data_IF_001915752253
#
_entry.id   IF_001915752253
#
_cell.length_a   1.000
_cell.length_b   1.000
_cell.length_c   1.000
_cell.angle_alpha   90.00
_cell.angle_beta   90.00
_cell.angle_gamma   90.00
#
_symmetry.space_group_name_H-M   'P 1'
#
loop_
_entity.id
_entity.type
_entity.pdbx_description
1 polymer ?
#
# COMPACT_ATOMS: atom_id res chain seq x y z
N UNK A 1 -10.27 -27.38 -31.40
CA UNK A 1 -9.65 -27.76 -29.74
C UNK A 1 -8.04 -27.18 -30.07
N UNK A 2 -8.22 -26.30 -28.68
CA UNK A 2 -6.71 -25.62 -28.90
C UNK A 2 -5.32 -26.96 -28.55
N UNK A 3 -4.57 -26.85 -29.41
CA UNK A 3 -3.57 -27.57 -29.37
C UNK A 3 -2.99 -27.37 -27.85
N UNK A 4 -2.60 -28.57 -27.20
CA UNK A 4 -1.56 -28.80 -26.00
C UNK A 4 -0.22 -28.91 -26.34
N UNK A 5 0.41 -27.63 -26.24
CA UNK A 5 1.51 -27.74 -26.27
C UNK A 5 2.57 -28.87 -26.08
N UNK A 6 3.74 -29.38 -27.04
CA UNK A 6 4.12 -30.91 -26.83
C UNK A 6 4.82 -30.37 -25.56
N UNK A 7 5.11 -29.42 -25.28
CA UNK A 7 6.22 -29.76 -23.85
C UNK A 7 5.39 -29.66 -22.32
N UNK A 8 4.01 -29.92 -22.70
CA UNK A 8 2.86 -29.40 -21.24
C UNK A 8 2.74 -31.34 -21.51
N UNK A 9 2.53 -31.83 -22.77
CA UNK A 9 2.28 -33.37 -22.94
C UNK A 9 3.64 -34.25 -21.96
N UNK A 10 4.85 -33.32 -22.84
CA UNK A 10 5.78 -34.46 -22.12
C UNK A 10 5.91 -34.05 -20.66
N UNK A 11 5.75 -32.91 -20.27
CA UNK A 11 6.01 -32.95 -18.82
C UNK A 11 4.49 -34.34 -18.04
N UNK A 12 3.34 -34.06 -18.93
CA UNK A 12 2.39 -35.04 -18.12
C UNK A 12 2.88 -36.20 -18.27
N UNK A 13 3.96 -36.99 -19.08
CA UNK A 13 4.93 -38.24 -19.23
C UNK A 13 5.76 -37.99 -17.89
N UNK A 14 6.75 -37.07 -17.51
CA UNK A 14 7.30 -37.08 -16.37
C UNK A 14 7.13 -37.49 -15.22
N UNK A 15 5.35 -36.72 -15.00
CA UNK A 15 4.94 -36.23 -13.63
C UNK A 15 3.55 -37.17 -13.66
N UNK A 16 3.22 -38.17 -14.66
CA UNK A 16 2.25 -38.82 -14.65
C UNK A 16 1.88 -40.27 -13.68
N UNK A 17 3.01 -40.53 -13.11
CA UNK A 17 2.95 -41.99 -12.10
C UNK A 17 2.23 -41.33 -10.75
N UNK A 18 3.11 -40.01 -10.29
CA UNK A 18 2.25 -39.67 -9.39
C UNK A 18 0.77 -39.17 -9.37
N UNK A 19 0.27 -38.63 -10.57
CA UNK A 19 -0.40 -37.76 -11.31
C UNK A 19 -1.66 -39.22 -11.04
N UNK A 20 -1.42 -40.49 -11.18
CA UNK A 20 -2.03 -41.19 -11.79
C UNK A 20 -2.76 -41.20 -13.22
N UNK A 21 -1.97 -40.80 -14.28
CA UNK A 21 -2.52 -40.76 -15.34
C UNK A 21 -2.50 -42.07 -16.22
N UNK A 22 -1.92 -43.37 -15.61
CA UNK A 22 -2.33 -44.80 -15.98
C UNK A 22 -3.75 -45.08 -16.28
N UNK A 23 -4.85 -44.06 -15.43
CA UNK A 23 -6.22 -44.39 -15.29
C UNK A 23 -6.73 -44.02 -16.82
N UNK A 24 -7.81 -44.69 -17.50
CA UNK A 24 -8.51 -44.01 -18.55
C UNK A 24 -9.15 -42.78 -17.78
N UNK A 25 -9.07 -41.62 -18.93
CA UNK A 25 -9.59 -40.16 -18.94
C UNK A 25 -9.22 -39.49 -18.20
N UNK A 26 -8.09 -40.00 -17.14
CA UNK A 26 -7.16 -38.99 -16.32
C UNK A 26 -6.53 -37.65 -17.41
N UNK A 27 -5.94 -38.52 -18.22
CA UNK A 27 -5.24 -37.49 -19.49
C UNK A 27 -6.37 -36.56 -19.53
N UNK A 28 -7.24 -36.68 -20.20
CA UNK A 28 -8.28 -35.65 -20.44
C UNK A 28 -8.42 -34.70 -19.58
N UNK A 29 -8.59 -34.77 -18.00
CA UNK A 29 -8.62 -34.23 -17.43
C UNK A 29 -7.41 -33.26 -16.95
N UNK A 30 -6.17 -33.73 -17.25
CA UNK A 30 -4.74 -33.11 -16.86
C UNK A 30 -4.67 -32.52 -18.41
N UNK A 31 -4.83 -32.41 -19.33
CA UNK A 31 -5.42 -31.48 -20.50
C UNK A 31 -5.94 -30.25 -20.16
N UNK A 32 -7.36 -30.32 -19.40
CA UNK A 32 -7.90 -29.09 -19.16
C UNK A 32 -7.34 -28.43 -18.09
N UNK A 33 -6.73 -28.61 -17.31
CA UNK A 33 -5.75 -27.83 -16.39
C UNK A 33 -4.98 -26.97 -17.19
N UNK A 34 -4.15 -27.30 -18.04
CA UNK A 34 -3.55 -26.39 -19.18
C UNK A 34 -4.29 -25.17 -19.52
N UNK A 35 -5.64 -25.65 -20.01
CA UNK A 35 -6.51 -24.13 -20.46
C UNK A 35 -6.29 -23.28 -19.26
N UNK A 36 -6.40 -23.98 -17.78
CA UNK A 36 -6.94 -23.49 -16.66
C UNK A 36 -5.94 -22.20 -16.42
N UNK A 37 -4.38 -23.12 -16.71
CA UNK A 37 -3.03 -22.53 -16.21
C UNK A 37 -2.88 -21.43 -16.96
N UNK A 38 -3.41 -21.30 -18.46
CA UNK A 38 -3.34 -20.25 -19.44
C UNK A 38 -4.26 -19.25 -19.13
N UNK A 39 -5.58 -19.55 -18.90
CA UNK A 39 -6.40 -18.69 -18.46
C UNK A 39 -5.80 -17.90 -16.75
N UNK A 40 -5.27 -18.27 -16.16
CA UNK A 40 -4.47 -17.90 -15.24
C UNK A 40 -3.58 -16.79 -15.72
N UNK A 41 -3.25 -17.05 -16.92
CA UNK A 41 -1.55 -16.11 -17.22
C UNK A 41 -0.54 -16.98 -16.51
N UNK A 42 -0.41 -18.20 -15.90
CA UNK A 42 0.79 -18.92 -15.74
C UNK A 42 1.62 -19.15 -16.79
N UNK A 43 2.72 -18.60 -16.75
CA UNK A 43 3.99 -19.28 -17.39
C UNK A 43 4.74 -20.69 -17.33
N UNK A 44 5.37 -21.46 -18.14
CA UNK A 44 5.61 -22.53 -18.51
C UNK A 44 6.83 -22.62 -17.12
N UNK A 45 7.78 -21.74 -17.09
CA UNK A 45 8.75 -22.11 -15.90
C UNK A 45 7.73 -21.80 -14.24
N UNK A 46 6.94 -21.60 -14.19
CA UNK A 46 5.81 -21.35 -13.04
C UNK A 46 5.26 -22.93 -13.10
N UNK A 47 4.58 -23.19 -13.75
CA UNK A 47 4.05 -24.50 -14.05
C UNK A 47 4.98 -25.34 -13.96
N UNK A 48 6.21 -25.33 -14.63
CA UNK A 48 7.48 -26.97 -13.96
C UNK A 48 7.44 -26.55 -12.82
N UNK A 49 8.13 -25.65 -12.14
CA UNK A 49 8.04 -25.53 -11.30
C UNK A 49 6.90 -25.80 -9.92
N UNK A 50 5.79 -25.78 -10.11
CA UNK A 50 4.62 -26.32 -9.14
C UNK A 50 4.55 -27.42 -9.24
N UNK A 51 4.64 -28.45 -10.73
CA UNK A 51 5.13 -29.89 -10.64
C UNK A 51 5.75 -30.24 -9.44
N UNK A 52 7.30 -29.85 -9.82
CA UNK A 52 8.38 -30.09 -9.05
C UNK A 52 8.24 -30.16 -7.39
N UNK A 53 7.46 -29.14 -7.37
CA UNK A 53 7.18 -28.85 -5.66
C UNK A 53 6.66 -29.82 -5.37
N UNK A 54 5.19 -30.21 -6.05
CA UNK A 54 4.65 -31.00 -6.10
C UNK A 54 5.21 -32.65 -5.55
N UNK A 55 5.86 -32.83 -6.47
CA UNK A 55 6.99 -34.68 -6.61
C UNK A 55 7.40 -34.51 -5.59
N UNK A 56 8.15 -32.96 -5.52
CA UNK A 56 9.43 -33.18 -3.92
C UNK A 56 8.50 -33.40 -2.61
N UNK A 57 7.39 -32.84 -2.20
CA UNK A 57 6.74 -32.67 -1.22
C UNK A 57 6.12 -34.35 -0.86
N UNK A 58 6.90 -34.40 0.64
CA UNK A 58 6.23 -35.88 1.01
C UNK A 58 4.92 -36.13 1.69
N UNK A 59 4.40 -34.87 1.96
CA UNK A 59 2.84 -34.82 2.00
C UNK A 59 1.96 -34.52 1.30
N UNK A 60 2.84 -34.51 -0.23
CA UNK A 60 1.51 -34.18 -1.27
C UNK A 60 0.32 -34.89 -0.95
N UNK A 61 -0.91 -33.95 -1.41
CA UNK A 61 -2.12 -34.33 -1.47
C UNK A 61 -2.42 -35.67 -2.82
N UNK A 62 -3.30 -36.52 -2.62
CA UNK A 62 -3.60 -37.81 -3.05
C UNK A 62 -5.12 -37.29 -4.38
N UNK A 63 -5.93 -36.59 -3.70
CA UNK A 63 -6.47 -36.30 -4.61
C UNK A 63 -6.50 -35.27 -5.69
N UNK A 64 -6.55 -35.43 -7.12
CA UNK A 64 -6.45 -34.80 -8.14
C UNK A 64 -6.87 -32.91 -8.41
N UNK A 65 -7.90 -32.38 -7.18
CA UNK A 65 -8.57 -31.12 -7.45
C UNK A 65 -7.75 -30.52 -6.39
N UNK A 66 -7.00 -31.41 -5.37
CA UNK A 66 -6.29 -30.52 -4.67
C UNK A 66 -4.55 -30.56 -4.82
N UNK A 67 -4.37 -31.34 -5.52
CA UNK A 67 -2.76 -31.33 -6.34
C UNK A 67 -3.09 -30.22 -6.99
N UNK A 68 -4.12 -29.87 -7.89
CA UNK A 68 -4.11 -28.67 -8.74
C UNK A 68 -3.79 -27.48 -8.32
N UNK A 69 -5.05 -27.27 -7.18
CA UNK A 69 -4.66 -26.08 -5.89
C UNK A 69 -3.51 -25.63 -5.03
N UNK A 70 -3.05 -27.30 -4.74
CA UNK A 70 -1.79 -27.42 -4.56
C UNK A 70 -0.27 -26.65 -5.90
N UNK A 71 -0.37 -26.91 -6.71
CA UNK A 71 0.18 -26.29 -7.93
C UNK A 71 0.11 -24.77 -8.03
N UNK A 72 -1.18 -24.46 -8.16
CA UNK A 72 -1.28 -23.29 -8.24
C UNK A 72 -0.95 -22.17 -7.20
N UNK A 73 -1.08 -22.87 -5.35
CA UNK A 73 -0.06 -22.48 -4.85
C UNK A 73 1.21 -22.03 -4.66
N UNK A 74 1.99 -23.17 -5.00
CA UNK A 74 3.13 -23.26 -5.41
C UNK A 74 3.50 -22.06 -6.30
N UNK A 75 2.90 -21.81 -7.48
CA UNK A 75 3.18 -21.01 -8.19
C UNK A 75 2.97 -19.45 -7.46
N UNK A 76 2.10 -19.45 -6.82
CA UNK A 76 1.54 -17.75 -6.21
C UNK A 76 2.65 -17.44 -4.79
N UNK A 77 3.03 -18.90 -3.87
CA UNK A 77 4.34 -18.01 -3.43
C UNK A 77 5.71 -17.95 -3.83
N UNK A 78 5.95 -18.79 -5.35
CA UNK A 78 6.97 -18.79 -5.93
C UNK A 78 6.99 -16.74 -6.55
N UNK A 79 5.94 -16.74 -6.86
CA UNK A 79 6.08 -14.88 -7.42
C UNK A 79 5.79 -14.31 -6.15
N UNK A 80 4.93 -14.43 -5.26
CA UNK A 80 5.29 -13.88 -3.68
C UNK A 80 6.87 -13.55 -3.36
N UNK A 81 7.38 -14.13 -3.50
CA UNK A 81 9.32 -14.70 -3.49
C UNK A 81 9.57 -13.48 -4.43
N UNK A 82 9.92 -14.25 -5.25
CA UNK A 82 10.40 -12.94 -6.19
C UNK A 82 10.20 -11.72 -6.52
N UNK A 83 8.71 -11.22 -6.18
CA UNK A 83 8.55 -9.68 -5.71
C UNK A 83 9.44 -9.57 -4.25
N UNK A 84 9.10 -10.40 -3.45
CA UNK A 84 10.14 -9.75 -1.89
C UNK A 84 11.50 -9.72 -2.09
N UNK A 85 12.50 -10.63 -3.24
CA UNK A 85 13.46 -10.56 -3.82
C UNK A 85 14.02 -8.77 -4.17
N UNK A 86 12.61 -8.88 -5.30
CA UNK A 86 13.01 -7.56 -6.04
C UNK A 86 13.30 -6.57 -5.07
N UNK A 87 12.23 -5.96 -3.99
CA UNK A 87 11.96 -5.36 -2.86
C UNK A 87 12.78 -5.54 -1.75
N UNK A 88 13.60 -6.35 -1.85
CA UNK A 88 14.80 -6.36 -0.65
C UNK A 88 16.11 -5.28 -1.48
N UNK A 89 16.90 -5.63 -2.48
CA UNK A 89 17.57 -5.35 -3.45
C UNK A 89 16.71 -3.62 -3.64
N UNK A 90 15.46 -3.34 -3.41
CA UNK A 90 15.46 -1.93 -3.40
C UNK A 90 15.29 -1.20 -2.37
N UNK A 91 15.46 -1.90 -1.01
CA UNK A 91 15.71 -1.26 0.36
C UNK A 91 17.07 -1.28 0.81
N UNK A 92 18.07 -1.84 0.17
CA UNK A 92 19.16 -1.24 0.59
C UNK A 92 19.96 0.37 -0.10
N UNK A 93 19.10 1.18 -1.01
CA UNK A 93 19.02 2.37 -1.44
C UNK A 93 18.75 2.95 -0.20
N UNK A 94 19.51 4.41 0.08
CA UNK A 94 19.25 5.25 1.00
C UNK A 94 17.70 5.64 0.38
N UNK A 95 17.22 6.34 1.68
CA UNK A 95 16.25 6.73 1.27
C UNK A 95 15.89 8.21 0.79
N UNK A 96 15.00 8.28 0.07
CA UNK A 96 14.70 9.61 -0.66
C UNK A 96 14.43 11.30 0.18
N UNK A 97 15.66 12.08 0.26
CA UNK A 97 15.62 13.34 1.03
C UNK A 97 14.42 13.29 1.30
N UNK A 98 13.83 13.94 0.01
CA UNK A 98 12.24 14.62 0.30
C UNK A 98 11.55 13.97 0.38
N UNK A 99 11.00 12.27 0.64
CA UNK A 99 10.00 11.89 0.88
C UNK A 99 10.20 10.77 2.10
N UNK A 100 11.67 10.34 2.77
CA UNK A 100 11.93 9.73 3.73
C UNK A 100 11.56 8.16 3.17
N UNK A 101 11.82 8.07 1.37
CA UNK A 101 11.55 6.89 1.34
C UNK A 101 10.13 6.17 1.33
N UNK A 102 8.80 7.02 1.53
CA UNK A 102 7.73 6.82 1.70
C UNK A 102 7.03 6.59 0.12
N UNK A 103 7.69 7.60 -0.75
CA UNK A 103 7.04 8.05 -2.30
C UNK A 103 6.00 8.82 -2.56
N UNK A 104 5.13 9.34 -1.20
CA UNK A 104 4.44 10.78 -1.33
C UNK A 104 4.89 12.09 -0.35
N UNK A 105 4.52 12.69 -0.84
CA UNK A 105 4.72 13.98 0.00
C UNK A 105 3.31 14.85 0.33
N UNK A 106 3.25 15.58 1.97
CA UNK A 106 2.45 15.62 2.41
C UNK A 106 2.77 17.62 1.51
N UNK A 107 1.92 17.98 1.05
CA UNK A 107 2.03 19.16 0.75
C UNK A 107 0.63 20.63 1.04
N UNK A 108 0.53 21.42 1.02
CA UNK A 108 -0.32 22.52 0.82
C UNK A 108 -1.47 21.80 0.10
N UNK A 109 -2.82 22.32 0.03
CA UNK A 109 -3.88 21.88 -0.66
C UNK A 109 -3.80 22.84 -1.65
N UNK A 110 -3.54 23.36 -2.88
CA UNK A 110 -3.82 24.58 -4.07
C UNK A 110 -4.65 25.21 -4.15
N UNK A 111 -5.86 24.26 -4.31
CA UNK A 111 -7.22 25.31 -3.83
C UNK A 111 -7.17 26.51 -2.70
N UNK A 112 -6.42 26.14 -1.50
CA UNK A 112 -6.57 26.82 -0.50
C UNK A 112 -4.86 27.57 -0.14
N UNK A 113 -4.28 27.74 -1.29
CA UNK A 113 -2.99 28.21 -1.51
C UNK A 113 -2.97 29.85 -2.32
N UNK A 114 -3.41 31.26 -2.08
CA UNK A 114 -4.16 32.03 -2.86
C UNK A 114 -3.04 33.21 -2.65
N UNK A 115 -2.22 34.13 -3.47
CA UNK A 115 -1.45 34.85 -4.09
C UNK A 115 0.16 34.62 -2.65
N UNK A 116 0.22 32.93 -3.44
CA UNK A 116 1.37 32.55 -1.75
C UNK A 116 1.23 32.04 -1.21
N UNK A 117 0.39 32.26 -0.18
CA UNK A 117 -0.13 32.02 0.90
C UNK A 117 -0.92 30.93 1.45
N UNK A 118 -1.03 29.98 2.27
CA UNK A 118 -2.12 29.01 2.53
C UNK A 118 -2.90 29.23 3.46
N UNK A 119 -3.64 29.55 2.98
CA UNK A 119 -5.24 30.09 4.18
C UNK A 119 -5.79 29.29 4.98
N UNK A 120 -6.11 29.41 6.02
CA UNK A 120 -7.26 29.07 6.81
C UNK A 120 -8.22 28.74 5.90
N UNK A 121 -9.17 27.41 6.53
CA UNK A 121 -10.10 27.15 5.53
C UNK A 121 -11.11 26.32 6.94
N UNK A 122 -12.60 27.05 6.88
CA UNK A 122 -13.27 26.07 7.76
C UNK A 122 -14.23 25.54 7.19
N UNK A 123 -14.33 23.96 6.70
CA UNK A 123 -15.41 23.67 5.92
C UNK A 123 -16.51 22.81 6.45
N UNK A 124 -16.17 22.93 8.14
CA UNK A 124 -17.99 23.07 8.28
C UNK A 124 -18.22 24.26 9.99
N UNK A 125 -19.21 24.79 10.00
CA UNK A 125 -19.73 25.89 10.56
C UNK A 125 -19.57 24.92 12.64
N UNK A 126 -18.80 26.18 13.10
CA UNK A 126 -18.41 25.74 14.41
C UNK A 126 -17.22 24.87 14.50
N UNK A 127 -16.67 24.55 13.48
CA UNK A 127 -15.01 24.01 13.14
C UNK A 127 -13.63 24.66 13.59
N UNK A 128 -12.67 24.62 13.99
CA UNK A 128 -12.04 25.32 13.96
C UNK A 128 -10.98 25.45 12.43
N UNK A 129 -11.13 26.78 12.68
CA UNK A 129 -10.33 26.87 10.88
C UNK A 129 -8.87 26.02 10.76
N UNK A 130 -8.72 25.35 9.66
CA UNK A 130 -8.04 24.60 9.66
C UNK A 130 -6.98 24.83 8.54
N UNK A 131 -6.29 24.13 8.17
CA UNK A 131 -4.96 24.74 6.87
C UNK A 131 -4.99 23.07 6.03
N UNK A 132 -5.68 22.76 4.85
CA UNK A 132 -5.80 21.39 4.64
C UNK A 132 -4.37 20.87 4.17
N UNK A 133 -3.95 19.56 3.45
CA UNK A 133 -2.77 19.49 3.22
C UNK A 133 -3.45 18.43 1.78
N UNK A 134 -2.25 17.82 0.87
CA UNK A 134 -2.91 17.15 0.32
C UNK A 134 -1.86 16.37 -0.11
N UNK A 135 -1.69 14.78 -0.78
CA UNK A 135 -0.65 14.06 -0.81
C UNK A 135 -0.22 14.28 -2.52
N UNK A 136 1.01 14.34 -2.63
CA UNK A 136 1.14 14.44 -3.84
C UNK A 136 2.67 13.08 -4.41
N UNK A 137 2.77 12.49 -5.60
CA UNK A 137 3.37 11.60 -5.79
C UNK A 137 5.36 12.17 -5.62
N UNK A 138 6.36 11.82 -5.03
CA UNK A 138 7.13 12.48 -4.58
C UNK A 138 8.00 11.95 -6.75
N UNK A 139 9.03 12.87 -7.21
CA UNK A 139 9.64 12.39 -7.67
C UNK A 139 10.73 11.33 -7.90
N UNK A 140 10.93 10.55 -6.90
CA UNK A 140 11.76 9.62 -6.88
C UNK A 140 11.16 8.39 -7.64
N UNK A 141 12.01 7.28 -7.83
CA UNK A 141 11.40 6.17 -8.65
C UNK A 141 10.47 5.36 -7.90
N UNK A 142 10.24 5.39 -6.33
CA UNK A 142 9.29 4.85 -5.69
C UNK A 142 7.73 5.80 -5.71
N UNK A 143 7.86 7.51 -5.94
CA UNK A 143 6.83 8.02 -5.99
C UNK A 143 6.57 8.11 -7.71
N UNK A 144 7.62 7.71 -8.32
CA UNK A 144 7.14 7.20 -10.35
C UNK A 144 6.07 6.37 -10.22
N UNK A 145 6.48 5.35 -9.07
CA UNK A 145 5.49 4.11 -8.77
C UNK A 145 3.69 3.95 -9.05
N UNK A 146 4.11 5.13 -7.77
CA UNK A 146 2.93 5.61 -7.11
C UNK A 146 1.83 6.21 -7.85
N UNK A 147 2.85 7.10 -8.60
CA UNK A 147 2.03 8.58 -9.54
C UNK A 147 1.47 7.29 -10.49
N UNK A 148 2.10 6.54 -11.13
CA UNK A 148 1.74 4.90 -12.23
C UNK A 148 0.23 4.38 -11.99
N UNK A 149 0.70 3.77 -10.25
CA UNK A 149 -0.40 2.52 -9.99
C UNK A 149 -1.40 3.38 -9.75
N UNK A 150 -1.82 4.60 -9.61
CA UNK A 150 -3.04 5.56 -8.97
C UNK A 150 -3.31 6.25 -10.78
N UNK A 151 -2.82 6.27 -11.61
CA UNK A 151 -2.86 6.78 -13.11
C UNK A 151 -3.26 5.44 -13.71
N UNK A 152 -3.02 4.10 -13.14
CA UNK A 152 -3.52 2.82 -14.16
C UNK A 152 -5.03 2.43 -13.89
N UNK A 153 -5.07 1.66 -15.09
CA UNK A 153 -6.84 1.88 -14.91
C UNK A 153 -6.93 -0.57 -15.01
N UNK A 154 -8.10 -0.42 -13.67
CA UNK A 154 -8.82 -1.77 -13.79
C UNK A 154 -8.80 -2.64 -15.07
N UNK A 155 -9.15 -3.62 -15.17
CA UNK A 155 -9.48 -4.82 -16.22
C UNK A 155 -10.93 -3.93 -17.01
N UNK A 156 -11.74 -3.46 -16.07
CA UNK A 156 -12.68 -2.69 -17.01
C UNK A 156 -12.42 -0.98 -17.83
N UNK A 157 -11.04 -0.82 -17.98
CA UNK A 157 -10.39 0.30 -18.29
C UNK A 157 -10.80 1.59 -17.13
N UNK A 158 -11.16 1.28 -15.69
CA UNK A 158 -11.74 2.65 -15.00
C UNK A 158 -10.38 2.49 -14.45
N UNK A 159 -9.96 4.11 -13.68
CA UNK A 159 -9.13 4.18 -13.34
C UNK A 159 -8.84 3.54 -11.73
N UNK A 160 -8.14 2.94 -11.45
CA UNK A 160 -7.92 2.82 -9.81
C UNK A 160 -8.44 3.39 -8.64
N UNK A 161 -7.89 4.57 -9.06
CA UNK A 161 -8.66 5.89 -7.86
C UNK A 161 -9.19 6.72 -8.50
N UNK A 162 -10.01 7.46 -7.80
CA UNK A 162 -11.17 8.53 -8.34
C UNK A 162 -10.41 9.87 -8.85
N UNK A 163 -9.45 9.91 -8.36
CA UNK A 163 -8.47 11.37 -8.90
C UNK A 163 -7.12 10.70 -9.06
N UNK A 164 -6.51 10.43 -10.09
CA UNK A 164 -5.14 10.14 -10.24
C UNK A 164 -4.04 11.20 -9.18
N UNK A 165 -3.05 10.37 -8.27
CA UNK A 165 -2.45 11.56 -7.83
C UNK A 165 -1.26 12.39 -8.36
N UNK A 166 -1.19 13.79 -8.03
CA UNK A 166 -0.29 14.72 -8.85
C UNK A 166 1.24 14.06 -8.30
N UNK A 167 1.67 14.43 -9.50
CA UNK A 167 3.46 14.49 -9.13
C UNK A 167 3.82 15.64 -8.45
N UNK A 168 5.27 15.95 -7.46
CA UNK A 168 5.58 16.82 -6.95
C UNK A 168 5.85 18.17 -8.05
N UNK A 169 6.53 17.58 -9.36
CA UNK A 169 7.04 18.46 -10.09
C UNK A 169 5.85 19.05 -10.49
N UNK A 170 4.80 18.71 -11.27
CA UNK A 170 3.09 19.47 -11.21
C UNK A 170 2.69 19.98 -10.31
N UNK A 171 2.86 19.98 -8.97
CA UNK A 171 2.50 20.79 -7.83
C UNK A 171 3.82 22.13 -7.50
N UNK A 172 4.79 21.79 -7.55
CA UNK A 172 5.57 23.11 -7.42
C UNK A 172 5.51 23.97 -8.48
N UNK A 173 4.95 23.73 -9.95
CA UNK A 173 5.10 24.49 -11.07
C UNK A 173 3.65 25.85 -10.30
N UNK A 174 2.91 25.22 -9.81
CA UNK A 174 2.20 25.80 -8.70
C UNK A 174 1.93 26.29 -7.79
N UNK A 175 2.79 26.07 -6.74
CA UNK A 175 3.27 26.86 -5.50
C UNK A 175 4.43 26.44 -5.39
N UNK A 176 5.82 27.18 -5.80
CA UNK A 176 7.29 26.95 -5.16
C UNK A 176 7.21 27.21 -3.53
N UNK A 177 6.53 27.58 -3.67
CA UNK A 177 7.03 28.23 -1.98
C UNK A 177 6.56 27.38 -1.00
N UNK A 178 5.98 26.08 -1.42
CA UNK A 178 5.39 25.06 -0.25
C UNK A 178 6.03 24.94 0.91
N UNK A 179 7.78 24.64 0.80
CA UNK A 179 8.48 24.23 1.83
C UNK A 179 8.45 25.43 2.60
N UNK A 180 8.52 26.65 2.49
CA UNK A 180 8.35 27.46 3.28
C UNK A 180 7.32 27.38 4.07
N UNK A 181 6.02 27.30 3.79
CA UNK A 181 5.08 27.45 4.16
C UNK A 181 4.76 26.40 5.46
N UNK A 182 4.88 24.77 4.78
CA UNK A 182 5.29 23.84 5.57
C UNK A 182 6.03 24.44 7.25
N UNK A 183 7.21 24.83 6.50
CA UNK A 183 7.75 25.33 8.31
C UNK A 183 7.29 26.12 8.67
N UNK A 184 6.88 27.78 8.35
CA UNK A 184 5.74 28.26 9.31
C UNK A 184 4.84 27.44 9.57
N UNK A 185 4.09 26.46 9.35
CA UNK A 185 2.99 25.68 9.96
C UNK A 185 3.55 24.95 10.64
N UNK A 186 4.97 24.87 10.48
CA UNK A 186 5.47 23.51 12.06
C UNK A 186 5.88 24.81 12.71
N UNK A 187 6.34 25.67 12.92
CA UNK A 187 6.55 26.35 13.68
C UNK A 187 5.47 26.99 15.08
N UNK A 188 4.74 27.38 14.04
CA UNK A 188 3.16 27.87 14.42
C UNK A 188 2.80 26.85 15.15
N UNK A 189 2.57 25.77 15.14
CA UNK A 189 1.88 24.18 15.58
C UNK A 189 3.24 23.86 16.61
N UNK A 190 3.94 24.11 17.00
CA UNK A 190 4.98 24.35 18.12
C UNK A 190 4.75 25.46 19.05
N UNK A 191 4.47 26.36 18.65
CA UNK A 191 4.18 27.44 19.51
C UNK A 191 2.75 27.45 19.66
N UNK A 192 2.06 27.18 19.14
CA UNK A 192 0.45 27.14 20.04
C UNK A 192 0.45 25.60 20.86
N UNK A 193 1.17 24.78 20.78
CA UNK A 193 1.50 24.05 21.76
C UNK A 193 1.83 24.46 22.96
N UNK A 194 3.00 24.90 22.71
CA UNK A 194 3.95 25.63 24.00
C UNK A 194 2.68 26.34 24.97
N UNK A 195 2.64 27.53 24.39
CA UNK A 195 1.58 28.25 24.42
C UNK A 195 -0.21 27.17 25.64
N UNK A 196 -0.66 26.62 24.76
CA UNK A 196 -1.42 25.78 25.81
C UNK A 196 -1.19 24.40 26.31
N UNK A 197 0.10 23.95 26.35
CA UNK A 197 0.95 23.62 27.91
C UNK A 197 1.32 24.46 28.72
N UNK A 198 1.96 25.65 28.64
CA UNK A 198 1.93 27.32 29.68
C UNK A 198 0.78 27.46 30.22
N UNK A 199 -0.38 27.54 29.16
CA UNK A 199 -1.57 27.98 29.93
C UNK A 199 -2.72 26.88 30.96
N UNK A 200 -2.33 25.52 30.38
CA UNK A 200 -2.96 24.28 31.15
C UNK A 200 -1.94 24.56 32.73
N UNK A 201 -0.99 24.53 32.43
CA UNK A 201 0.17 24.23 33.85
C UNK A 201 -0.38 25.22 34.81
N UNK A 202 -0.46 26.72 34.66
CA UNK A 202 -0.90 27.61 35.22
C UNK A 202 -2.54 27.72 35.37
N UNK A 203 -3.26 27.43 35.02
CA UNK A 203 -4.59 26.77 35.20
C UNK A 203 -4.53 26.07 36.24
N UNK A 204 -3.95 24.84 36.40
CA UNK A 204 -3.36 23.73 37.37
C UNK A 204 -3.08 24.58 38.69
N UNK A 205 -2.25 25.49 38.79
CA UNK A 205 -1.28 25.97 39.67
C UNK A 205 -2.11 26.89 40.27
N UNK A 206 -3.15 27.59 39.23
CA UNK A 206 -4.41 28.55 40.05
C UNK A 206 -5.48 27.85 40.94
N UNK A 207 -6.23 26.82 40.09
CA UNK A 207 -6.73 25.28 40.43
C UNK A 207 -6.58 25.16 41.85
N UNK A 208 -5.08 24.60 42.18
CA UNK A 208 -4.64 24.10 43.25
C UNK A 208 -4.56 25.12 44.50
N UNK A 209 -4.14 26.36 43.95
CA UNK A 209 -4.90 27.41 45.19
C UNK A 209 -5.97 28.01 45.45
N UNK A 210 -7.00 27.58 44.83
CA UNK A 210 -8.37 27.18 45.53
C UNK A 210 -9.06 26.44 45.96
N UNK A 211 -8.10 25.04 46.69
CA UNK A 211 -8.59 24.11 47.48
C UNK A 211 -7.96 24.52 48.70
N UNK A 212 -7.59 25.61 48.85
CA UNK A 212 -7.25 25.45 50.65
C UNK A 212 -8.33 26.60 50.32
N UNK A 213 -10.08 26.13 51.11
CA UNK A 213 -10.76 26.79 51.34
C UNK A 213 -11.69 25.63 51.95
N UNK A 214 -11.12 25.32 53.12
CA UNK A 214 -12.52 24.50 54.24
C UNK A 214 -13.63 26.20 54.78
N UNK A 215 -14.20 26.12 53.61
CA UNK A 215 -15.49 26.96 54.35
C UNK A 215 -15.48 26.85 55.93
N UNK A 216 -15.15 27.76 56.61
CA UNK A 216 -14.91 27.38 58.17
C UNK A 216 -16.72 27.55 58.33
N UNK A 217 -16.65 26.50 59.39
CA UNK A 217 -17.75 25.65 59.76
C UNK A 217 -18.86 26.92 60.13
N UNK A 218 -18.50 28.09 60.71
CA UNK A 218 -18.78 29.06 61.37
C UNK A 218 -19.65 29.76 60.80
N UNK A 219 -19.56 29.66 59.21
CA UNK A 219 -20.43 30.71 58.31
C UNK A 219 -21.54 29.42 57.75
N UNK A 220 -22.12 28.61 58.45
CA UNK A 220 -23.22 27.91 58.10
C UNK A 220 -24.02 28.12 59.24
N UNK A 221 -23.93 28.85 60.29
CA UNK A 221 -24.83 29.45 61.14
C UNK A 221 -25.95 30.42 60.94
#
# INVERSE_FOLDING_TARGET
>A
MSDTPKWYTDLLVVYGPILGADQKGVMTVLLQWFRLFLQCGYRREEIEDGFATLAKDPNRPTYRQEMLVYIQRAIHQSRAAAKQSERVEEETAPPCDICGGSGIVVVPRLEDVEFGAWKFVQSIPGSKPRRWTSTVACSCPKGARTAEFTRSKDAQGKHRVTRPMRTLVNYESRNPHWREQLAEEEERQKLQREVEGKTANLDHEQGRVRKIGVIPKEWLE
#
